data_IF_061827460761
#
_entry.id   IF_061827460761
#
_cell.length_a   1.000
_cell.length_b   1.000
_cell.length_c   1.000
_cell.angle_alpha   90.00
_cell.angle_beta   90.00
_cell.angle_gamma   90.00
#
_symmetry.space_group_name_H-M   'P 1'
#
loop_
_entity.id
_entity.type
_entity.pdbx_description
1 polymer ?
#
# COMPACT_ATOMS: atom_id res chain seq x y z
N UNK A 1 -7.53 8.34 16.91
CA UNK A 1 -8.31 8.12 15.90
C UNK A 1 -7.15 7.76 14.29
N UNK A 2 -6.13 8.37 13.97
CA UNK A 2 -5.28 8.41 12.84
C UNK A 2 -4.41 7.26 13.59
N UNK A 3 -4.00 7.64 14.24
CA UNK A 3 -2.43 6.29 14.87
C UNK A 3 -2.66 4.91 14.70
N UNK A 4 -3.98 4.48 15.47
CA UNK A 4 -4.98 3.45 15.58
C UNK A 4 -5.51 2.68 14.21
N UNK A 5 -5.90 3.92 13.44
CA UNK A 5 -5.82 3.29 11.65
C UNK A 5 -4.81 3.17 10.77
N UNK A 6 -4.04 3.72 11.11
CA UNK A 6 -2.51 3.32 10.47
C UNK A 6 -1.54 2.52 10.85
N UNK A 7 -2.04 1.79 12.34
CA UNK A 7 -1.32 0.40 12.89
C UNK A 7 -2.57 -0.45 12.14
N UNK A 8 -3.53 -0.68 12.33
CA UNK A 8 -4.02 -1.74 11.92
C UNK A 8 -4.00 -1.77 10.48
N UNK A 9 -3.95 -0.34 9.65
CA UNK A 9 -3.57 -0.88 7.96
C UNK A 9 -1.65 -1.87 8.28
N UNK A 10 -1.02 -1.01 8.31
CA UNK A 10 0.14 -1.85 8.89
C UNK A 10 0.24 -3.32 9.05
N UNK A 11 -0.72 -3.87 9.39
CA UNK A 11 -0.21 -5.18 10.20
C UNK A 11 -1.34 -5.97 9.11
N UNK A 12 -2.72 -5.45 8.55
CA UNK A 12 -3.10 -5.86 7.30
C UNK A 12 -2.24 -6.18 6.04
N UNK A 13 -1.32 -5.17 6.01
CA UNK A 13 -0.67 -5.52 5.23
C UNK A 13 0.37 -6.82 4.87
N UNK A 14 0.89 -6.42 6.08
CA UNK A 14 1.94 -7.23 6.43
C UNK A 14 1.52 -8.38 6.33
N UNK A 15 -0.10 -8.99 6.72
CA UNK A 15 -0.75 -10.29 6.70
C UNK A 15 -1.11 -10.78 5.15
N UNK A 16 -1.22 -9.79 4.33
CA UNK A 16 -1.80 -9.95 2.96
C UNK A 16 -0.36 -10.53 2.04
N UNK A 17 0.82 -9.85 2.47
CA UNK A 17 2.04 -10.23 2.15
C UNK A 17 2.15 -11.59 2.39
N UNK A 18 2.08 -11.75 4.07
CA UNK A 18 2.69 -13.44 4.62
C UNK A 18 1.95 -14.72 3.75
N UNK A 19 0.16 -13.90 3.15
CA UNK A 19 -0.41 -14.78 2.75
C UNK A 19 -0.92 -15.39 1.11
N UNK A 20 0.16 -14.30 0.38
CA UNK A 20 0.81 -14.16 -0.92
C UNK A 20 0.81 -15.30 -1.21
N UNK A 21 0.07 -15.96 -1.77
CA UNK A 21 0.60 -17.28 -3.45
C UNK A 21 1.13 -16.63 -4.28
N UNK A 22 1.86 -17.61 -4.77
CA UNK A 22 2.40 -17.19 -6.30
C UNK A 22 1.31 -17.14 -7.46
N UNK A 23 0.65 -15.80 -8.10
CA UNK A 23 -0.31 -15.65 -9.05
C UNK A 23 -0.96 -14.95 -8.14
N UNK A 24 -1.43 -14.37 -6.80
CA UNK A 24 -2.12 -12.95 -6.79
C UNK A 24 -2.00 -11.99 -6.72
N UNK A 25 -3.19 -11.16 -7.61
CA UNK A 25 -2.50 -9.80 -7.48
C UNK A 25 -3.31 -9.30 -6.91
N UNK A 26 -2.82 -7.80 -6.32
CA UNK A 26 -3.15 -7.16 -5.33
C UNK A 26 -3.60 -5.77 -5.93
N UNK A 27 -4.71 -5.05 -5.23
CA UNK A 27 -4.69 -3.88 -5.89
C UNK A 27 -4.08 -2.31 -4.92
N UNK A 28 -3.39 -1.39 -5.55
CA UNK A 28 -3.46 -0.34 -4.17
C UNK A 28 -3.61 1.02 -5.00
N UNK A 29 -4.67 1.39 -4.27
CA UNK A 29 -4.77 3.09 -4.71
C UNK A 29 -5.27 3.64 -3.12
N UNK A 30 -5.19 5.25 -2.99
CA UNK A 30 -4.88 5.92 -2.23
C UNK A 30 -6.76 5.87 -2.10
N UNK A 31 -7.25 7.01 -0.62
CA UNK A 31 -8.92 7.17 -0.79
C UNK A 31 -9.27 7.85 -1.28
N UNK A 32 -9.12 8.56 -2.44
CA UNK A 32 -9.96 9.76 -3.49
C UNK A 32 -11.05 8.91 -3.54
N UNK A 33 -12.17 9.99 -3.20
CA UNK A 33 -13.56 9.68 -3.40
C UNK A 33 -13.63 9.04 -4.55
N UNK A 34 -12.84 9.09 -6.25
CA UNK A 34 -13.58 8.54 -7.00
C UNK A 34 -12.99 6.83 -7.28
N UNK A 35 -11.59 6.72 -6.40
CA UNK A 35 -11.55 5.23 -6.09
C UNK A 35 -11.76 4.33 -5.05
N UNK A 36 -12.62 4.90 -4.13
CA UNK A 36 -14.05 4.28 -3.28
C UNK A 36 -15.30 4.15 -3.71
N UNK A 37 -15.39 4.88 -4.88
CA UNK A 37 -17.29 4.99 -5.33
C UNK A 37 -16.85 3.54 -5.62
N UNK A 38 -18.98 3.20 -5.30
CA UNK A 38 -19.26 1.49 -5.77
C UNK A 38 -18.89 1.04 -6.71
N UNK A 39 -19.39 1.34 -7.93
CA UNK A 39 -18.85 1.36 -9.16
C UNK A 39 -17.79 0.23 -9.62
N UNK A 40 -16.70 1.57 -9.10
CA UNK A 40 -15.14 1.02 -8.62
C UNK A 40 -15.32 -0.15 -7.88
N UNK A 41 -15.91 -0.40 -7.07
CA UNK A 41 -15.15 -1.52 -5.86
C UNK A 41 -16.12 -2.98 -6.51
N UNK A 42 -16.76 -2.25 -6.98
CA UNK A 42 -17.73 -3.67 -7.46
C UNK A 42 -17.23 -3.97 -8.92
N UNK A 43 -15.99 -3.22 -9.94
CA UNK A 43 -15.33 -3.97 -10.62
C UNK A 43 -14.45 -4.21 -10.74
N UNK A 44 -13.61 -3.71 -9.27
CA UNK A 44 -12.22 -4.36 -9.00
C UNK A 44 -13.30 -5.85 -8.01
N UNK A 45 -13.85 -6.08 -7.78
CA UNK A 45 -14.27 -7.78 -7.70
C UNK A 45 -14.81 -8.45 -8.37
N UNK A 46 -15.39 -8.06 -9.30
CA UNK A 46 -16.01 -8.51 -10.83
C UNK A 46 -14.39 -9.31 -11.53
N UNK A 47 -13.33 -8.60 -11.24
CA UNK A 47 -12.20 -8.51 -11.98
C UNK A 47 -11.01 -9.61 -10.82
N UNK A 48 -11.43 -9.94 -9.90
CA UNK A 48 -10.52 -10.45 -8.76
C UNK A 48 -9.14 -9.63 -8.27
N UNK A 49 -9.46 -8.34 -8.31
CA UNK A 49 -8.67 -7.93 -7.81
C UNK A 49 -9.04 -7.01 -6.45
N UNK A 50 -8.32 -7.76 -5.44
CA UNK A 50 -8.36 -7.18 -4.11
C UNK A 50 -7.91 -6.26 -3.91
N UNK A 51 -8.72 -4.65 -3.47
CA UNK A 51 -8.09 -4.03 -3.48
C UNK A 51 -7.54 -3.81 -1.69
N UNK A 52 -6.19 -3.56 -1.61
CA UNK A 52 -5.75 -2.94 -0.33
C UNK A 52 -6.30 -2.11 0.04
N UNK A 53 -6.66 -1.77 1.14
CA UNK A 53 -7.22 -0.70 1.72
C UNK A 53 -6.24 0.39 1.85
N UNK A 54 -5.99 1.79 2.41
CA UNK A 54 -5.15 2.52 2.22
C UNK A 54 -5.37 2.99 3.82
N UNK A 55 -4.80 4.04 4.73
CA UNK A 55 -5.43 4.56 5.67
C UNK A 55 -5.38 6.10 4.87
N UNK A 56 -5.76 6.57 5.31
CA UNK A 56 -6.31 7.86 5.32
C UNK A 56 -5.13 9.08 5.75
N UNK A 57 -4.83 10.37 4.85
CA UNK A 57 -3.82 11.11 5.06
C UNK A 57 -2.81 10.55 4.92
N UNK A 58 -1.93 9.38 4.52
CA UNK A 58 -0.86 8.73 4.39
C UNK A 58 0.12 8.85 3.48
N UNK A 59 0.39 9.43 2.65
CA UNK A 59 1.13 9.79 1.25
C UNK A 59 2.78 9.27 1.98
N UNK A 60 2.94 9.07 2.87
CA UNK A 60 4.34 8.33 3.52
C UNK A 60 4.38 6.99 3.41
N UNK A 61 3.28 6.43 2.69
CA UNK A 61 2.77 4.99 3.07
C UNK A 61 2.57 4.29 0.76
N UNK A 62 2.31 5.25 0.33
CA UNK A 62 1.58 5.17 -0.92
C UNK A 62 3.16 4.99 -1.70
N UNK A 63 3.20 3.64 -2.20
CA UNK A 63 4.48 3.69 -3.62
C UNK A 63 4.25 4.12 -4.69
N UNK A 64 3.30 4.81 -5.13
CA UNK A 64 2.99 5.50 -5.99
C UNK A 64 3.72 7.31 -5.85
N UNK A 65 3.46 7.50 -4.69
CA UNK A 65 3.90 9.10 -4.58
C UNK A 65 5.73 9.06 -4.22
N UNK A 66 6.11 7.61 -4.43
CA UNK A 66 7.55 7.53 -4.50
C UNK A 66 7.84 7.27 -5.76
N UNK A 67 7.30 7.64 -6.97
CA UNK A 67 7.24 6.37 -8.17
C UNK A 67 7.04 7.65 -9.60
N UNK A 68 8.51 8.40 -9.66
CA UNK A 68 7.56 9.64 -10.88
C UNK A 68 8.20 8.53 -12.14
N UNK A 69 8.38 7.57 -12.23
CA UNK A 69 8.38 7.16 -14.02
C UNK A 69 8.62 5.71 -14.24
N UNK A 70 6.89 5.18 -14.21
CA UNK A 70 7.26 4.19 -14.61
C UNK A 70 7.01 3.33 -15.72
N UNK A 71 7.40 4.42 -16.60
CA UNK A 71 8.45 4.23 -18.06
C UNK A 71 9.28 3.27 -18.46
N UNK A 72 10.24 3.97 -17.03
CA UNK A 72 11.79 4.04 -17.19
C UNK A 72 12.54 2.75 -16.04
N UNK A 73 11.48 2.68 -15.16
CA UNK A 73 12.30 1.80 -14.04
C UNK A 73 12.40 0.26 -14.45
N UNK A 74 14.02 0.18 -14.38
CA UNK A 74 14.04 -1.58 -14.02
C UNK A 74 13.68 -2.50 -13.62
N UNK A 75 13.83 -3.31 -13.64
CA UNK A 75 13.09 -4.64 -12.76
C UNK A 75 13.84 -4.59 -11.61
N UNK A 76 14.85 -4.19 -11.31
CA UNK A 76 15.94 -4.18 -9.90
C UNK A 76 15.27 -2.67 -9.44
N UNK A 77 15.05 -1.40 -9.82
CA UNK A 77 14.78 -0.62 -9.45
C UNK A 77 13.09 -0.38 -8.65
N UNK A 78 12.81 -1.01 -9.31
CA UNK A 78 11.10 -1.80 -9.03
C UNK A 78 11.20 -2.38 -7.87
N UNK A 79 12.42 -3.78 -7.79
CA UNK A 79 12.48 -4.36 -6.31
C UNK A 79 12.73 -3.36 -5.67
N UNK A 80 14.15 -2.66 -5.68
CA UNK A 80 14.56 -1.72 -4.51
C UNK A 80 13.93 -1.21 -3.87
N UNK A 81 12.34 0.23 -5.06
CA UNK A 81 11.27 0.48 -4.04
C UNK A 81 10.60 -0.48 -3.26
N UNK A 82 9.74 -1.75 -4.05
CA UNK A 82 8.98 -2.63 -2.84
C UNK A 82 9.74 -3.13 -1.84
N UNK A 83 11.16 -2.66 -1.60
CA UNK A 83 12.07 -3.67 -0.49
C UNK A 83 11.97 -2.08 0.52
N UNK A 84 12.29 -0.79 0.31
CA UNK A 84 12.07 0.26 0.63
C UNK A 84 10.75 0.31 1.70
N UNK A 85 9.90 0.00 0.41
CA UNK A 85 7.93 0.52 1.16
C UNK A 85 7.93 -0.45 1.76
N UNK A 86 8.70 -2.15 2.26
CA UNK A 86 8.55 -2.67 2.92
C UNK A 86 9.16 -2.36 4.68
N UNK A 87 10.07 -2.26 4.44
CA UNK A 87 11.18 -1.36 5.16
C UNK A 87 10.80 -0.21 6.35
N UNK A 88 9.78 0.15 5.07
CA UNK A 88 8.92 1.10 6.05
C UNK A 88 7.44 0.55 6.62
N UNK A 89 6.96 -0.16 5.62
CA UNK A 89 5.69 -0.98 6.80
C UNK A 89 6.22 -1.54 8.39
N UNK A 90 7.43 -1.75 8.51
CA UNK A 90 8.29 -2.07 9.32
C UNK A 90 8.19 -1.60 10.38
N UNK A 91 8.91 0.05 10.06
CA UNK A 91 9.13 1.24 10.84
C UNK A 91 7.32 1.50 11.48
N UNK A 92 6.97 1.78 10.32
CA UNK A 92 5.09 1.95 11.10
C UNK A 92 4.97 1.56 11.80
N UNK A 93 5.05 -0.02 12.02
CA UNK A 93 4.69 -1.28 12.93
C UNK A 93 5.52 -0.62 14.25
N UNK A 94 7.15 -0.82 14.41
CA UNK A 94 7.84 -0.41 15.18
C UNK A 94 7.61 1.07 16.03
N UNK A 95 7.43 1.80 15.36
CA UNK A 95 6.80 3.23 15.86
C UNK A 95 5.48 3.48 16.50
N UNK A 96 4.49 2.07 16.24
CA UNK A 96 3.20 2.29 16.64
C UNK A 96 2.28 3.10 15.75
N UNK A 97 2.20 3.26 14.41
CA UNK A 97 1.98 4.18 13.42
C UNK A 97 2.06 5.41 13.68
N UNK A 98 2.89 6.12 14.57
CA UNK A 98 3.37 7.25 14.48
C UNK A 98 4.24 7.99 13.19
N UNK A 99 3.51 8.96 12.68
CA UNK A 99 4.61 9.49 11.80
C UNK A 99 5.95 9.74 11.81
N UNK A 100 6.46 9.42 10.80
CA UNK A 100 8.32 9.38 10.93
C UNK A 100 9.11 9.91 9.37
N UNK A 101 9.46 10.46 9.15
CA UNK A 101 10.61 11.17 8.29
C UNK A 101 11.14 9.67 7.56
N UNK A 102 11.87 10.15 6.38
CA UNK A 102 12.93 9.28 6.35
C UNK A 102 14.18 9.10 6.71
N UNK A 103 14.92 7.75 6.56
CA UNK A 103 16.43 8.10 6.38
C UNK A 103 16.92 7.64 5.32
#
# INVERSE_FOLDING_TARGET
>A
MIKSRRMRWARNVAKIGRRRQSGDWFFHHDNAPAHTALSVRQFLTKNGMTPVPHPPYSPDLAPCDFFEALSSISKDEFRQCFEKWNKRLDKCISVSGQYFEGD
#
